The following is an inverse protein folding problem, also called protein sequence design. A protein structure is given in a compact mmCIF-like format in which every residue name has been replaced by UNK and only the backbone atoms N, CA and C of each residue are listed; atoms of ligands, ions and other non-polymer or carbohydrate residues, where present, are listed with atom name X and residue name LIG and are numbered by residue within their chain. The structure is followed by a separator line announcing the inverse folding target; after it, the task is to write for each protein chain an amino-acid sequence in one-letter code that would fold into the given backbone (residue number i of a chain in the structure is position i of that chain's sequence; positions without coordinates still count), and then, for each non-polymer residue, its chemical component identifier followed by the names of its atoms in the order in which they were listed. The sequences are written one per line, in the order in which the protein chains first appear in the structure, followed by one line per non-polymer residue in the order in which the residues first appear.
data_IF_171653988837
#
_entry.id   IF_171653988837
#
_cell.length_a   1.000
_cell.length_b   1.000
_cell.length_c   1.000
_cell.angle_alpha   90.00
_cell.angle_beta   90.00
_cell.angle_gamma   90.00
#
_symmetry.space_group_name_H-M   'P 1'
#
loop_
_entity.id
_entity.type
_entity.pdbx_description
1 polymer ?
#
# COMPACT_ATOMS: atom_id res chain seq x y z
N UNK A 1 42.23 -0.98 0.94
CA UNK A 1 41.44 -1.74 1.75
C UNK A 1 39.87 -1.65 1.20
N UNK A 2 38.47 -2.53 1.25
CA UNK A 2 37.51 -2.33 0.33
C UNK A 2 36.17 -1.84 1.00
N UNK A 3 36.05 -1.84 2.29
CA UNK A 3 35.19 -1.81 3.30
C UNK A 3 34.61 -0.38 3.39
N UNK A 4 33.69 -0.03 2.42
CA UNK A 4 32.77 1.16 2.46
C UNK A 4 32.05 1.83 1.23
N UNK A 5 31.44 0.78 0.50
CA UNK A 5 30.40 1.04 -0.23
C UNK A 5 28.92 0.40 0.01
N UNK A 6 28.78 0.24 1.27
CA UNK A 6 27.71 0.04 1.86
C UNK A 6 26.41 0.48 2.62
N UNK A 7 25.27 1.71 1.80
CA UNK A 7 24.93 2.59 2.44
C UNK A 7 23.79 2.28 3.72
N UNK A 8 23.47 1.56 4.25
CA UNK A 8 23.49 0.40 5.46
C UNK A 8 24.51 -0.16 6.19
N UNK A 9 24.04 -0.29 7.60
CA UNK A 9 25.06 -1.23 8.83
C UNK A 9 24.42 -2.66 7.76
N UNK A 10 24.91 -3.79 7.58
CA UNK A 10 24.55 -5.07 8.29
C UNK A 10 23.68 -5.43 9.25
N UNK A 11 23.63 -4.73 10.37
CA UNK A 11 22.03 -4.96 11.42
C UNK A 11 20.96 -4.34 11.07
N UNK A 12 21.28 -2.89 10.04
CA UNK A 12 20.07 -1.90 9.11
C UNK A 12 19.56 -3.04 8.10
N UNK A 13 20.37 -3.95 7.25
CA UNK A 13 20.21 -4.65 6.39
C UNK A 13 19.44 -5.78 6.75
N UNK A 14 19.76 -6.46 8.06
CA UNK A 14 18.92 -7.41 8.35
C UNK A 14 17.71 -7.16 8.95
N UNK A 15 17.60 -5.71 9.54
CA UNK A 15 16.22 -5.46 10.20
C UNK A 15 15.23 -5.27 9.00
N UNK A 16 15.85 -4.58 7.86
CA UNK A 16 14.77 -4.30 6.45
C UNK A 16 14.53 -6.27 5.81
N UNK A 17 15.28 -6.52 5.96
CA UNK A 17 15.19 -8.06 5.47
C UNK A 17 13.87 -8.49 6.36
N UNK A 18 14.20 -8.54 7.57
CA UNK A 18 12.88 -9.35 8.22
C UNK A 18 11.38 -8.71 8.62
N UNK A 19 11.87 -7.29 7.75
CA UNK A 19 10.49 -6.83 7.78
C UNK A 19 9.77 -6.79 6.61
N UNK A 20 10.89 -7.30 5.32
CA UNK A 20 10.41 -7.45 4.17
C UNK A 20 9.80 -8.64 4.14
N UNK A 21 10.58 -10.09 4.69
CA UNK A 21 10.16 -10.96 4.56
C UNK A 21 8.46 -11.08 5.52
N UNK A 22 8.23 -10.77 6.81
CA UNK A 22 6.67 -10.31 7.66
C UNK A 22 6.31 -9.58 5.74
N UNK A 23 6.18 -8.71 5.49
CA UNK A 23 5.06 -8.44 4.48
C UNK A 23 4.84 -9.02 3.71
N UNK A 24 6.02 -9.96 3.41
CA UNK A 24 6.21 -10.66 2.05
C UNK A 24 5.05 -12.61 2.66
N UNK A 25 5.45 -12.35 3.88
CA UNK A 25 4.42 -13.77 4.22
C UNK A 25 2.94 -13.25 4.10
N UNK A 26 2.64 -12.00 4.82
CA UNK A 26 1.01 -11.41 4.93
C UNK A 26 0.56 -11.07 3.93
N UNK A 27 0.82 -11.12 2.75
CA UNK A 27 0.36 -10.87 1.74
C UNK A 27 1.03 -9.97 0.62
N UNK A 28 1.56 -9.07 1.27
CA UNK A 28 1.85 -7.46 1.24
C UNK A 28 3.37 -7.15 0.61
N UNK A 29 4.16 -7.90 0.03
CA UNK A 29 5.41 -7.59 -1.00
C UNK A 29 5.58 -5.80 -1.36
N UNK A 30 6.43 -5.00 -0.49
CA UNK A 30 6.19 -3.36 -0.40
C UNK A 30 6.33 -2.91 -1.82
N UNK A 31 6.56 -3.47 -3.03
CA UNK A 31 7.15 -3.00 -4.19
C UNK A 31 8.93 -2.53 -4.53
N UNK A 32 9.43 -2.06 -5.71
CA UNK A 32 11.08 -1.64 -5.39
C UNK A 32 11.46 -0.23 -4.91
N UNK A 33 9.98 0.74 -4.93
CA UNK A 33 9.87 1.92 -4.89
C UNK A 33 9.63 2.35 -2.95
N UNK A 34 8.71 1.19 -2.46
CA UNK A 34 8.87 1.51 -0.83
C UNK A 34 9.87 1.16 -0.05
N UNK A 35 10.78 0.22 -0.90
CA UNK A 35 12.52 -0.12 -0.61
C UNK A 35 13.20 1.11 -0.24
N UNK A 36 13.26 1.86 -1.42
CA UNK A 36 13.65 3.02 -2.11
C UNK A 36 13.60 4.07 -0.84
N UNK A 37 12.17 4.09 -0.11
CA UNK A 37 11.87 4.92 0.68
C UNK A 37 12.27 4.05 1.95
N UNK A 38 12.23 3.23 2.32
CA UNK A 38 12.24 2.81 3.63
C UNK A 38 13.60 2.75 3.97
N UNK A 39 14.98 2.88 2.60
CA UNK A 39 16.23 3.14 3.03
C UNK A 39 16.52 4.13 3.08
N UNK A 40 16.32 5.23 2.24
CA UNK A 40 16.01 6.90 2.58
C UNK A 40 15.51 7.22 3.61
N UNK A 41 14.74 6.87 4.42
CA UNK A 41 14.11 7.16 5.83
C UNK A 41 15.63 6.67 6.82
N UNK A 42 15.89 5.41 6.97
CA UNK A 42 16.61 4.98 7.53
C UNK A 42 18.58 5.72 7.00
N UNK A 43 18.50 6.05 6.21
CA UNK A 43 19.88 6.67 6.06
C UNK A 43 19.58 8.48 5.59
N UNK A 44 18.42 8.84 5.46
CA UNK A 44 18.44 10.56 5.79
C UNK A 44 18.80 10.98 4.66
N UNK A 45 18.81 10.22 3.52
CA UNK A 45 19.57 10.75 1.89
C UNK A 45 18.73 9.63 0.63
N UNK A 46 18.31 10.37 -0.22
CA UNK A 46 18.18 9.53 -1.28
C UNK A 46 18.86 8.59 -1.72
N UNK A 47 18.43 7.22 -1.47
CA UNK A 47 18.82 5.70 -2.29
C UNK A 47 18.63 6.02 -3.93
N UNK A 48 19.96 5.44 -4.08
CA UNK A 48 19.74 4.93 -5.63
C UNK A 48 18.80 3.84 -6.12
N UNK A 49 18.39 3.80 -7.52
CA UNK A 49 17.93 2.11 -7.88
C UNK A 49 18.07 1.10 -7.95
N UNK A 50 20.15 1.72 -8.23
CA UNK A 50 20.99 0.52 -8.16
C UNK A 50 21.72 0.05 -6.85
N UNK A 51 21.44 1.05 -6.09
CA UNK A 51 21.49 0.36 -4.44
C UNK A 51 20.20 -0.30 -4.55
N UNK A 52 19.22 -0.47 -4.71
CA UNK A 52 17.77 -1.60 -4.71
C UNK A 52 18.44 -2.51 -5.15
N UNK A 53 18.76 -2.46 -6.40
CA UNK A 53 18.95 -3.75 -7.16
C UNK A 53 20.20 -4.96 -6.73
N UNK A 54 21.25 -4.08 -6.34
CA UNK A 54 22.24 -4.54 -5.35
C UNK A 54 21.79 -5.03 -4.08
N UNK A 55 21.03 -5.08 -3.30
CA UNK A 55 20.34 -5.00 -2.42
C UNK A 55 19.51 -5.93 -2.31
N UNK A 56 18.90 -6.83 -3.37
CA UNK A 56 17.69 -7.69 -3.83
C UNK A 56 18.79 -8.90 -4.01
N UNK A 57 19.41 -8.27 -4.95
CA UNK A 57 20.75 -9.44 -5.32
C UNK A 57 21.78 -10.21 -4.07
N UNK A 58 22.01 -9.27 -3.13
CA UNK A 58 22.37 -9.73 -1.87
C UNK A 58 21.46 -10.83 -1.05
N UNK A 59 20.48 -10.30 -0.73
CA UNK A 59 19.47 -11.01 -0.07
C UNK A 59 19.24 -12.13 -1.45
N UNK A 60 19.39 -12.26 -1.75
CA UNK A 60 18.79 -12.94 -3.28
C UNK A 60 18.17 -14.05 -2.64
N UNK A 61 19.16 -15.30 -1.84
CA UNK A 61 18.28 -16.12 -1.36
C UNK A 61 17.27 -16.11 -0.18
N UNK A 62 17.03 -15.16 0.34
CA UNK A 62 15.73 -14.99 1.12
C UNK A 62 14.73 -14.44 0.43
N UNK A 63 14.70 -13.30 -0.48
CA UNK A 63 13.80 -12.90 -1.29
C UNK A 63 13.38 -12.72 -2.57
N UNK A 64 14.42 -13.21 -3.34
CA UNK A 64 14.18 -13.61 -5.06
C UNK A 64 12.86 -14.95 -5.48
N UNK A 65 13.06 -15.51 -4.50
CA UNK A 65 11.43 -16.62 -4.84
C UNK A 65 10.19 -15.69 -5.01
N UNK A 66 10.10 -14.49 -4.57
CA UNK A 66 8.59 -13.68 -4.17
C UNK A 66 9.11 -12.91 -4.83
N UNK A 67 10.30 -12.05 -5.16
CA UNK A 67 10.65 -10.58 -6.18
C UNK A 67 10.64 -10.44 -7.67
N UNK A 68 10.07 -11.46 -8.55
CA UNK A 68 10.67 -11.39 -9.64
C UNK A 68 10.27 -10.03 -10.48
N UNK A 69 10.37 -9.45 -11.53
CA UNK A 69 10.03 -8.51 -12.47
C UNK A 69 8.59 -8.15 -12.98
N UNK A 70 8.18 -9.87 -12.96
CA UNK A 70 6.33 -10.00 -13.07
C UNK A 70 5.79 -9.15 -11.80
N UNK A 71 5.67 -9.60 -10.73
CA UNK A 71 4.95 -9.13 -9.50
C UNK A 71 5.05 -7.44 -9.43
N UNK A 72 6.29 -6.96 -9.73
CA UNK A 72 6.15 -5.60 -9.44
C UNK A 72 5.61 -4.93 -10.68
N UNK A 73 5.61 -5.41 -12.22
CA UNK A 73 4.81 -4.88 -12.89
C UNK A 73 2.99 -4.93 -12.79
N UNK A 74 2.80 -6.71 -12.18
CA UNK A 74 1.63 -6.86 -11.67
C UNK A 74 1.03 -5.73 -10.77
N UNK A 75 2.01 -5.53 -9.82
CA UNK A 75 1.52 -4.27 -8.50
C UNK A 75 1.43 -2.91 -9.44
N UNK A 76 2.62 -2.45 -10.53
CA UNK A 76 2.18 -1.27 -11.06
C UNK A 76 0.86 -1.06 -12.20
N UNK A 77 -0.12 -2.40 -12.10
CA UNK A 77 -1.16 -2.46 -13.21
C UNK A 77 -2.26 -2.44 -12.34
N UNK A 78 -2.25 -2.86 -11.17
CA UNK A 78 -3.14 -2.73 -9.94
C UNK A 78 -3.27 -1.64 -9.60
N UNK A 79 -2.07 -0.59 -8.94
CA UNK A 79 -2.28 0.68 -8.54
C UNK A 79 -2.22 1.54 -9.77
N UNK A 80 -2.34 1.55 -10.79
CA UNK A 80 -2.68 2.38 -12.48
C UNK A 80 -3.30 3.55 -11.16
N UNK A 81 -2.37 4.80 -11.65
CA UNK A 81 -3.18 6.30 -11.28
C UNK A 81 -4.60 6.14 -12.22
N UNK A 82 -4.26 5.43 -13.49
CA UNK A 82 -5.83 5.83 -14.59
C UNK A 82 -6.99 4.90 -13.97
N UNK A 83 -7.20 3.50 -13.36
CA UNK A 83 -7.95 3.24 -12.68
C UNK A 83 -8.43 4.21 -11.12
N UNK A 84 -7.52 4.51 -10.46
CA UNK A 84 -8.20 5.04 -9.00
C UNK A 84 -9.12 6.73 -9.86
N UNK A 85 -8.46 7.25 -11.20
CA UNK A 85 -8.70 8.68 -11.94
C UNK A 85 -9.97 8.17 -12.24
N UNK A 86 -10.36 7.04 -13.03
CA UNK A 86 -11.74 6.71 -13.97
C UNK A 86 -12.73 6.41 -12.81
N UNK A 87 -12.01 5.59 -11.22
CA UNK A 87 -13.01 5.24 -10.13
C UNK A 87 -13.78 6.93 -9.87
N UNK A 88 -12.60 7.38 -8.93
CA UNK A 88 -13.56 8.81 -8.47
C UNK A 88 -14.02 9.73 -9.61
N UNK A 89 -13.61 9.89 -11.19
CA UNK A 89 -14.61 10.86 -11.77
C UNK A 89 -15.56 10.22 -11.63
N UNK A 90 -15.99 8.67 -12.16
CA UNK A 90 -17.41 8.02 -12.04
C UNK A 90 -18.31 8.05 -10.92
N UNK A 91 -17.24 8.07 -9.62
CA UNK A 91 -18.19 8.16 -8.72
C UNK A 91 -18.30 10.06 -7.85
N UNK A 92 -17.54 10.72 -8.24
CA UNK A 92 -18.21 12.20 -8.26
C UNK A 92 -19.24 12.34 -9.24
N UNK A 93 -19.40 11.93 -10.46
CA UNK A 93 -20.39 12.13 -11.48
C UNK A 93 -21.73 11.29 -10.49
N UNK A 94 -21.66 10.12 -10.23
CA UNK A 94 -22.87 9.30 -9.79
C UNK A 94 -23.68 10.51 -8.16
N UNK A 95 -22.20 10.83 -7.78
CA UNK A 95 -22.48 11.60 -6.17
C UNK A 95 -23.41 12.95 -6.63
N UNK A 96 -23.34 13.58 -8.36
CA UNK A 96 -24.03 14.65 -8.25
C UNK A 96 -24.73 14.58 -9.34
N UNK A 97 -25.62 13.46 -9.45
CA UNK A 97 -26.76 12.55 -10.64
C UNK A 97 -27.92 12.24 -9.73
N UNK A 98 -26.81 11.38 -7.84
CA UNK A 98 -28.20 11.33 -6.74
C UNK A 98 -27.96 12.18 -5.81
N UNK A 99 -27.63 13.66 -6.20
CA UNK A 99 -27.85 14.66 -5.26
C UNK A 99 -26.62 14.37 -3.62
N UNK A 100 -25.92 13.62 -3.58
CA UNK A 100 -25.38 12.98 -1.98
C UNK A 100 -24.04 14.40 -1.86
N UNK A 101 -24.53 14.45 -1.13
CA UNK A 101 -23.43 15.47 -0.32
C UNK A 101 -22.42 14.76 -0.02
N UNK A 102 -20.65 15.71 -0.63
CA UNK A 102 -19.75 14.56 -0.16
C UNK A 102 -19.49 14.41 1.31
N UNK A 103 -19.94 14.91 1.95
CA UNK A 103 -19.88 14.65 3.91
C UNK A 103 -20.52 12.98 3.92
N UNK A 104 -21.09 13.06 3.03
CA UNK A 104 -22.22 11.72 3.18
C UNK A 104 -21.13 10.71 3.03
N UNK A 105 -19.95 10.68 2.23
CA UNK A 105 -19.34 9.73 1.53
C UNK A 105 -18.68 8.60 3.12
N UNK A 106 -18.76 9.20 3.97
CA UNK A 106 -17.67 8.60 5.45
C UNK A 106 -19.09 7.66 6.18
N UNK A 107 -20.10 7.85 5.81
CA UNK A 107 -21.35 6.88 6.05
C UNK A 107 -21.30 5.46 5.64
N UNK A 108 -20.45 4.74 4.61
CA UNK A 108 -20.18 3.70 4.37
C UNK A 108 -19.90 2.33 4.82
N UNK A 109 -19.41 2.42 6.66
CA UNK A 109 -18.85 1.26 7.49
C UNK A 109 -19.86 1.45 8.63
N UNK A 110 -20.87 2.14 8.50
CA UNK A 110 -21.80 2.58 9.99
C UNK A 110 -22.90 1.95 9.62
N UNK A 111 -23.37 0.94 10.10
CA UNK A 111 -24.76 -0.10 9.68
C UNK A 111 -25.57 0.66 10.50
N UNK A 112 -26.28 1.19 9.79
CA UNK A 112 -27.41 1.76 10.66
C UNK A 112 -28.63 0.48 9.92
N UNK A 113 -28.14 -0.84 10.70
CA UNK A 113 -29.99 -1.84 11.04
C UNK A 113 -29.74 -1.81 12.30
N UNK A 114 -30.84 -0.46 12.90
CA UNK A 114 -31.22 -0.26 13.63
C UNK A 114 -31.82 1.12 13.66
N UNK A 115 -33.17 1.93 13.94
CA UNK A 115 -34.58 1.61 13.67
C UNK A 115 -35.13 2.11 12.97
N UNK A 116 -36.64 0.94 12.45
CA UNK A 116 -37.51 1.44 11.98
C UNK A 116 -38.91 0.82 12.17
N UNK A 117 -38.87 0.37 13.78
CA UNK A 117 -39.89 -0.37 14.35
C UNK A 117 -40.73 0.71 15.36
N UNK A 118 -40.20 1.54 15.89
CA UNK A 118 -40.98 2.05 16.68
C UNK A 118 -41.63 3.45 16.77
N UNK A 119 -42.00 3.71 14.83
CA UNK A 119 -42.82 4.86 14.58
C UNK A 119 -44.36 4.04 14.68
N UNK A 120 -44.38 2.92 14.31
CA UNK A 120 -45.96 2.17 14.20
C UNK A 120 -47.30 2.04 15.35
N UNK A 121 -45.91 2.34 16.41
CA UNK A 121 -46.79 1.85 17.62
C UNK A 121 -47.15 2.67 18.75
N UNK A 122 -46.91 4.17 17.84
CA UNK A 122 -47.56 5.10 18.88
C UNK A 122 -48.82 5.63 18.39
N UNK A 123 -49.29 5.36 17.37
CA UNK A 123 -50.70 5.89 16.73
C UNK A 123 -51.36 4.83 16.52
N UNK A 124 -51.85 3.99 18.13
CA UNK A 124 -52.97 3.07 17.93
C UNK A 124 -53.76 3.18 19.58
N UNK A 125 -54.32 3.81 20.11
CA UNK A 125 -55.14 3.89 20.83
C UNK A 125 -55.58 5.25 21.12
#
# INVERSE_FOLDING_TARGET
EARQRQLLSPQQEEVLVKYIERCTRDGLPPTRSMLQNFASAVTKWEVSKSWITRFLHRHANKLTTKWTTRMDRERFLADSKRKYKLYFNLLHSKMREHSVDERNTYNIDVTTMHEHDTWHSAHSS
#
